data_IF_963054546258
#
_entry.id   IF_963054546258
#
_cell.length_a   1.000
_cell.length_b   1.000
_cell.length_c   1.000
_cell.angle_alpha   90.00
_cell.angle_beta   90.00
_cell.angle_gamma   90.00
#
_symmetry.space_group_name_H-M   'P 1'
#
loop_
_entity.id
_entity.type
_entity.pdbx_description
1 polymer ?
#
# COMPACT_ATOMS: atom_id res chain seq x y z
N UNK A 1 -23.86 -31.34 5.59
CA UNK A 1 -22.68 -31.10 4.92
C UNK A 1 -21.83 -30.08 5.63
N UNK A 2 -21.18 -30.28 7.26
CA UNK A 2 -20.53 -29.19 7.76
C UNK A 2 -18.89 -29.35 7.30
N UNK A 3 -18.83 -28.23 6.96
CA UNK A 3 -17.30 -27.90 6.10
C UNK A 3 -16.37 -28.34 7.81
N UNK A 4 -15.18 -29.15 7.19
CA UNK A 4 -14.74 -29.52 8.13
C UNK A 4 -13.42 -28.26 8.94
N UNK A 5 -13.03 -28.46 10.32
CA UNK A 5 -12.06 -27.37 11.05
C UNK A 5 -11.37 -27.06 10.63
N UNK A 6 -10.45 -28.00 9.19
CA UNK A 6 -9.40 -27.19 8.49
C UNK A 6 -9.62 -26.42 7.55
N UNK A 7 -10.84 -26.50 6.90
CA UNK A 7 -11.46 -25.64 6.04
C UNK A 7 -12.01 -24.16 6.38
N UNK A 8 -12.68 -24.34 7.90
CA UNK A 8 -12.34 -23.22 8.89
C UNK A 8 -11.67 -22.61 9.10
N UNK A 9 -10.31 -23.29 9.24
CA UNK A 9 -8.93 -22.76 9.48
C UNK A 9 -8.37 -22.13 8.29
N UNK A 10 -8.16 -22.56 7.31
CA UNK A 10 -7.87 -22.06 6.29
C UNK A 10 -8.54 -20.74 5.37
N UNK A 11 -9.92 -21.19 5.75
CA UNK A 11 -10.62 -19.88 5.64
C UNK A 11 -10.33 -18.42 6.46
N UNK A 12 -10.00 -18.55 7.69
CA UNK A 12 -9.81 -17.56 8.93
C UNK A 12 -8.93 -16.97 8.61
N UNK A 13 -7.71 -18.02 7.87
CA UNK A 13 -6.21 -17.19 7.66
C UNK A 13 -6.09 -16.33 6.09
N UNK A 14 -7.04 -16.90 5.15
CA UNK A 14 -6.91 -16.71 3.84
C UNK A 14 -7.73 -15.11 3.59
N UNK A 15 -8.93 -14.75 4.87
CA UNK A 15 -9.56 -13.96 5.04
C UNK A 15 -9.55 -12.70 5.98
N UNK A 16 -8.70 -12.46 6.53
CA UNK A 16 -7.99 -11.02 7.13
C UNK A 16 -7.26 -10.57 6.15
N UNK A 17 -8.75 -9.43 5.31
CA UNK A 17 -8.30 -8.42 4.27
C UNK A 17 -7.31 -7.63 4.56
N UNK A 18 -6.30 -7.42 3.85
CA UNK A 18 -5.48 -6.11 4.07
C UNK A 18 -5.81 -4.96 4.94
N UNK A 19 -6.99 -4.51 4.74
CA UNK A 19 -7.64 -3.65 5.35
C UNK A 19 -7.50 -3.94 7.24
N UNK A 20 -8.61 -4.94 7.29
CA UNK A 20 -8.33 -5.58 8.42
C UNK A 20 -7.54 -5.34 9.47
N UNK A 21 -5.99 -5.92 8.73
CA UNK A 21 -4.82 -5.56 9.25
C UNK A 21 -4.02 -4.55 9.57
N UNK A 22 -4.43 -3.32 8.37
CA UNK A 22 -4.42 -2.36 8.57
C UNK A 22 -4.85 -1.63 9.72
N UNK A 23 -6.38 -1.73 9.49
CA UNK A 23 -7.42 -1.11 11.04
C UNK A 23 -6.80 -2.07 12.42
N UNK A 24 -6.23 -2.78 12.45
CA UNK A 24 -6.05 -3.30 14.02
C UNK A 24 -4.14 -2.95 13.77
N UNK A 25 -3.68 -2.87 12.69
CA UNK A 25 -2.25 -2.11 13.01
C UNK A 25 -2.34 -0.44 13.75
N UNK A 26 -3.86 0.18 13.68
CA UNK A 26 -3.38 1.61 13.59
C UNK A 26 -2.81 2.11 12.53
N UNK A 27 -2.55 1.94 11.09
CA UNK A 27 -1.80 2.31 10.19
C UNK A 27 -2.88 3.55 10.03
N UNK A 28 -2.41 4.53 9.96
CA UNK A 28 -2.74 6.13 9.38
C UNK A 28 -1.93 6.71 7.91
N UNK A 29 -2.57 7.51 7.54
CA UNK A 29 -1.97 7.94 6.34
C UNK A 29 -1.01 9.14 7.09
N UNK A 30 0.18 9.91 6.72
CA UNK A 30 1.36 10.99 7.33
C UNK A 30 0.19 12.22 6.72
N UNK A 31 -0.61 12.20 5.99
CA UNK A 31 -1.05 13.29 5.43
C UNK A 31 -2.03 14.20 6.05
N UNK A 32 -2.43 15.66 6.51
CA UNK A 32 -2.35 16.56 7.10
C UNK A 32 -3.57 16.10 8.25
N UNK A 33 -4.41 15.22 7.52
CA UNK A 33 -5.69 15.11 8.44
C UNK A 33 -5.76 13.76 9.24
N UNK A 34 -4.59 12.58 8.67
CA UNK A 34 -4.84 11.36 9.75
C UNK A 34 -5.90 10.48 9.43
N UNK A 35 -6.07 10.85 8.34
CA UNK A 35 -7.20 9.79 7.21
C UNK A 35 -6.77 8.10 7.66
N UNK A 36 -8.06 7.19 8.18
CA UNK A 36 -7.10 5.93 8.58
C UNK A 36 -7.03 5.02 7.00
N UNK A 37 -6.00 4.52 6.93
CA UNK A 37 -4.87 3.47 5.97
C UNK A 37 -6.29 2.95 5.54
N UNK A 38 -6.61 1.75 6.14
CA UNK A 38 -7.34 1.04 6.12
C UNK A 38 -8.27 1.01 5.25
N UNK A 39 -9.14 2.47 5.35
CA UNK A 39 -10.51 2.92 4.19
C UNK A 39 -9.99 2.66 2.70
N UNK A 40 -8.43 3.56 2.32
CA UNK A 40 -8.94 2.81 0.82
C UNK A 40 -7.96 1.76 0.93
N UNK A 41 -8.04 0.61 1.69
CA UNK A 41 -7.87 -0.83 0.99
C UNK A 41 -9.05 -1.54 0.93
N UNK A 42 -10.18 -1.06 1.39
CA UNK A 42 -11.51 -2.21 1.85
C UNK A 42 -11.89 -2.72 0.78
N UNK A 43 -11.87 -2.31 -0.45
CA UNK A 43 -11.91 -2.72 -1.76
C UNK A 43 -10.86 -2.76 -2.64
N UNK A 44 -10.15 -3.26 -2.16
CA UNK A 44 -8.37 -3.36 -3.16
C UNK A 44 -8.95 -4.53 -4.22
N UNK A 45 -9.92 -5.94 -4.27
CA UNK A 45 -10.61 -6.29 -5.09
C UNK A 45 -10.70 -5.65 -6.41
N UNK A 46 -11.20 -4.28 -6.02
CA UNK A 46 -11.70 -3.66 -7.38
C UNK A 46 -10.77 -3.11 -7.84
N UNK A 47 -9.68 -2.44 -7.97
CA UNK A 47 -8.36 -1.84 -7.90
C UNK A 47 -7.24 -3.32 -8.60
N UNK A 48 -7.06 -2.66 -9.66
CA UNK A 48 -6.26 -3.04 -10.61
C UNK A 48 -4.41 -2.45 -10.79
N UNK A 49 -4.68 -1.25 -10.07
CA UNK A 49 -3.37 -0.38 -9.94
C UNK A 49 -3.05 0.48 -8.50
N UNK A 50 -1.77 0.52 -8.16
CA UNK A 50 -1.17 1.48 -7.17
C UNK A 50 -0.38 2.68 -7.62
N UNK A 51 -0.77 3.87 -7.32
CA UNK A 51 -0.03 4.92 -7.25
C UNK A 51 0.69 5.50 -5.63
N UNK A 52 1.90 5.13 -5.68
CA UNK A 52 3.01 5.44 -4.59
C UNK A 52 3.10 6.85 -4.87
N UNK A 53 2.53 7.70 -4.36
CA UNK A 53 3.38 9.30 -4.16
C UNK A 53 4.94 8.89 -3.37
N UNK A 54 5.55 8.84 -3.96
CA UNK A 54 7.29 9.09 -3.42
C UNK A 54 7.52 10.63 -3.53
N UNK A 55 6.28 11.65 -3.13
CA UNK A 55 6.76 12.82 -3.31
C UNK A 55 6.35 13.69 -2.44
N UNK A 56 7.33 14.36 -1.54
CA UNK A 56 7.07 15.57 -0.86
C UNK A 56 7.02 16.63 -0.99
N UNK A 57 5.13 17.52 -1.31
CA UNK A 57 5.12 19.19 -0.94
C UNK A 57 5.77 19.56 -0.35
N UNK A 58 6.22 19.36 0.69
CA UNK A 58 6.65 20.71 1.67
C UNK A 58 8.61 20.60 1.35
N UNK A 59 8.98 21.44 1.54
CA UNK A 59 10.53 21.25 1.31
C UNK A 59 11.08 21.20 2.87
N UNK A 60 10.82 20.51 3.88
CA UNK A 60 11.37 20.27 5.16
C UNK A 60 10.87 18.47 5.24
N UNK A 61 9.64 18.38 4.56
CA UNK A 61 9.28 16.77 4.82
C UNK A 61 10.37 15.78 3.91
N UNK A 62 11.26 14.63 4.69
CA UNK A 62 11.66 14.18 3.62
C UNK A 62 11.62 12.62 4.07
N UNK A 63 10.65 12.22 4.81
CA UNK A 63 9.99 11.21 5.14
C UNK A 63 10.19 9.76 3.63
N UNK A 64 9.24 10.23 2.95
CA UNK A 64 9.42 9.46 1.39
C UNK A 64 10.56 9.16 1.14
N UNK A 65 11.60 10.23 1.07
CA UNK A 65 13.03 10.37 0.63
C UNK A 65 13.58 9.51 1.24
N UNK A 66 13.66 9.30 2.60
CA UNK A 66 14.47 8.77 3.54
C UNK A 66 14.14 7.26 3.81
N UNK A 67 12.96 7.16 3.47
CA UNK A 67 12.24 5.46 3.18
C UNK A 67 12.70 5.04 2.18
N UNK A 68 12.71 5.91 0.93
CA UNK A 68 13.16 5.16 -0.10
C UNK A 68 14.87 4.67 -0.35
N UNK A 69 15.28 5.21 0.29
CA UNK A 69 16.95 5.32 0.70
C UNK A 69 17.17 4.48 2.00
N UNK A 70 16.64 4.09 2.74
CA UNK A 70 16.83 3.59 3.68
C UNK A 70 16.17 2.03 4.10
N UNK A 71 15.21 1.88 3.62
CA UNK A 71 14.26 0.58 3.65
C UNK A 71 13.62 0.16 1.96
N UNK A 72 14.27 0.45 1.14
CA UNK A 72 14.10 -0.02 -0.57
C UNK A 72 13.83 -1.60 -0.65
N UNK A 73 14.47 -2.41 0.43
CA UNK A 73 13.82 -4.09 0.18
C UNK A 73 12.70 -4.22 0.59
N UNK A 74 12.24 -3.26 1.86
CA UNK A 74 10.94 -3.65 2.19
C UNK A 74 10.34 -2.66 1.55
N UNK A 75 10.28 -1.85 1.05
CA UNK A 75 9.15 -1.27 -0.35
C UNK A 75 9.19 -2.21 -1.21
N UNK A 76 9.88 -3.10 -1.69
CA UNK A 76 10.10 -3.88 -2.60
C UNK A 76 9.30 -5.20 -2.94
N UNK A 77 9.74 -5.78 -1.16
CA UNK A 77 9.02 -6.56 -0.94
C UNK A 77 7.55 -6.70 -1.03
N UNK A 78 7.30 -5.36 -0.34
CA UNK A 78 5.16 -4.91 -0.30
C UNK A 78 5.11 -5.09 -1.69
N UNK A 79 5.66 -4.57 -2.60
CA UNK A 79 5.42 -4.43 -4.10
C UNK A 79 5.28 -5.60 -4.72
N UNK A 80 6.10 -6.56 -4.94
CA UNK A 80 6.29 -7.25 -5.09
C UNK A 80 5.11 -8.66 -4.64
N UNK A 81 4.72 -8.81 -3.88
CA UNK A 81 3.58 -9.09 -2.95
C UNK A 81 2.12 -9.08 -3.56
N UNK A 82 2.23 -7.72 -4.02
CA UNK A 82 0.79 -6.74 -4.11
C UNK A 82 0.58 -7.18 -5.53
N UNK A 83 2.09 -7.37 -5.92
CA UNK A 83 1.92 -7.69 -7.95
C UNK A 83 1.63 -8.83 -7.90
N UNK A 84 2.01 -9.91 -6.92
CA UNK A 84 1.88 -11.02 -7.40
C UNK A 84 0.32 -11.97 -7.44
N UNK A 85 -0.24 -10.87 -6.21
CA UNK A 85 -1.68 -11.66 -5.49
C UNK A 85 -2.87 -10.55 -5.92
N UNK A 86 -2.62 -9.19 -6.15
CA UNK A 86 -3.54 -8.04 -5.88
C UNK A 86 -3.56 -7.10 -7.07
N UNK A 87 -2.41 -6.61 -7.74
CA UNK A 87 -2.44 -5.81 -9.08
C UNK A 87 -1.55 -6.11 -10.26
N UNK A 88 -1.73 -5.22 -11.21
CA UNK A 88 -1.43 -5.61 -12.29
C UNK A 88 -0.04 -4.71 -12.20
N UNK A 89 -0.31 -3.38 -12.04
CA UNK A 89 1.39 -2.51 -11.68
C UNK A 89 0.79 -1.78 -10.29
N UNK A 90 2.18 -1.28 -9.99
CA UNK A 90 2.51 -0.60 -9.16
C UNK A 90 3.63 0.63 -9.64
N UNK A 91 2.99 2.01 -9.56
CA UNK A 91 3.45 3.00 -10.17
C UNK A 91 3.78 4.13 -9.35
N UNK A 92 5.48 4.60 -9.09
CA UNK A 92 5.80 4.81 -8.13
C UNK A 92 6.43 6.74 -8.06
N UNK A 93 5.70 7.26 -8.05
CA UNK A 93 5.80 8.68 -8.68
C UNK A 93 6.36 9.43 -7.59
N UNK A 94 7.82 9.52 -7.96
CA UNK A 94 8.90 10.89 -7.67
C UNK A 94 9.34 12.04 -8.44
N UNK A 95 10.11 12.82 -7.74
CA UNK A 95 9.93 14.19 -8.47
C UNK A 95 10.63 14.27 -9.66
N UNK A 96 9.93 15.03 -10.61
CA UNK A 96 10.58 14.74 -11.92
C UNK A 96 12.28 15.38 -12.12
N UNK A 97 12.80 15.63 -10.61
CA UNK A 97 14.39 15.43 -10.90
C UNK A 97 14.68 14.20 -10.42
N UNK A 98 14.12 13.52 -10.15
CA UNK A 98 13.85 11.92 -9.70
C UNK A 98 13.35 11.60 -10.89
N UNK A 99 12.66 11.21 -11.87
CA UNK A 99 11.69 10.73 -12.51
C UNK A 99 11.33 11.10 -14.21
N UNK A 100 10.75 9.90 -14.56
CA UNK A 100 10.27 10.11 -15.69
C UNK A 100 8.97 9.53 -16.15
N UNK A 101 8.08 9.79 -16.23
CA UNK A 101 6.19 9.73 -17.33
C UNK A 101 5.07 8.52 -16.68
N UNK A 102 4.19 9.28 -16.71
CA UNK A 102 3.21 8.44 -17.46
C UNK A 102 1.79 8.47 -16.22
N UNK A 103 0.71 8.34 -17.11
CA UNK A 103 -0.78 8.95 -17.02
C UNK A 103 -2.03 7.96 -16.69
N UNK A 104 -2.96 7.93 -16.40
CA UNK A 104 -4.40 7.88 -16.84
C UNK A 104 -4.95 6.38 -17.17
N UNK A 105 -5.23 5.58 -15.85
CA UNK A 105 -6.39 5.07 -15.53
C UNK A 105 -6.78 4.63 -14.43
N UNK A 106 -7.77 4.17 -13.41
CA UNK A 106 -8.20 4.06 -11.79
C UNK A 106 -6.96 4.00 -11.29
N UNK A 107 -7.13 4.67 -10.48
CA UNK A 107 -5.38 4.87 -9.20
C UNK A 107 -5.86 4.54 -8.19
N UNK A 108 -5.47 3.41 -6.93
CA UNK A 108 -5.42 3.56 -5.38
C UNK A 108 -3.88 4.57 -5.12
N UNK A 109 -4.39 5.82 -5.03
CA UNK A 109 -3.15 6.79 -4.26
C UNK A 109 -2.66 6.48 -2.80
N UNK A 110 -1.79 6.17 -2.49
CA UNK A 110 -0.99 5.87 -1.05
C UNK A 110 0.47 6.61 -0.97
N UNK A 111 0.88 7.31 0.00
CA UNK A 111 1.97 7.68 0.72
C UNK A 111 2.92 7.03 0.94
N UNK A 112 4.72 6.93 0.65
CA UNK A 112 5.33 5.70 1.04
C UNK A 112 5.31 5.79 2.48
N UNK A 113 5.51 6.74 3.26
CA UNK A 113 5.25 6.45 4.80
C UNK A 113 4.00 5.70 5.23
N UNK A 114 3.40 5.48 4.98
CA UNK A 114 1.77 4.79 5.03
C UNK A 114 2.22 2.95 4.67
N UNK A 115 2.79 3.03 3.18
CA UNK A 115 3.25 1.75 3.13
C UNK A 115 4.25 0.87 3.47
N UNK A 116 5.42 2.02 4.13
CA UNK A 116 6.07 1.28 5.22
C UNK A 116 5.46 0.69 6.84
N UNK A 117 4.39 0.87 7.02
CA UNK A 117 3.95 0.75 8.51
C UNK A 117 3.07 -0.92 7.93
N UNK A 118 2.86 -1.40 6.88
CA UNK A 118 2.03 -2.66 6.61
C UNK A 118 3.19 -3.91 6.62
N UNK A 119 3.78 -4.08 7.40
CA UNK A 119 4.76 -5.14 8.15
C UNK A 119 5.43 -5.36 9.03
#
# INVERSE_FOLDING_TARGET
MTASGAELTEQRLSERRLSDRLRRGGVSGAGGAGFPTYAKWEHLEKVEYLMVNHQESEPVYTGDKWLGRARPEKLAALFEWLLAEHLEAVVVSAKAGDREHSTDRGWLVQNTETLYNVY
#
